data_IF_404799440282
#
_entry.id   IF_404799440282
#
_cell.length_a   1.000
_cell.length_b   1.000
_cell.length_c   1.000
_cell.angle_alpha   90.00
_cell.angle_beta   90.00
_cell.angle_gamma   90.00
#
_symmetry.space_group_name_H-M   'P 1'
#
loop_
_entity.id
_entity.type
_entity.pdbx_description
1 polymer ?
#
# COMPACT_ATOMS: atom_id res chain seq x y z
N UNK A 1 0.33 15.62 -17.80
CA UNK A 1 0.16 14.19 -17.43
C UNK A 1 -0.36 14.04 -16.35
N UNK A 2 -1.84 13.58 -16.07
CA UNK A 2 -3.11 13.43 -14.84
C UNK A 2 -2.86 12.20 -14.53
N UNK A 3 -2.26 11.28 -13.54
CA UNK A 3 -1.67 10.33 -13.32
C UNK A 3 -3.19 9.93 -12.62
N UNK A 4 -4.54 9.12 -13.11
CA UNK A 4 -5.49 8.72 -12.90
C UNK A 4 -5.57 7.94 -11.38
N UNK A 5 -5.31 8.87 -9.74
CA UNK A 5 -5.77 8.27 -8.78
C UNK A 5 -6.75 7.87 -9.25
N UNK A 6 -6.28 6.48 -8.85
CA UNK A 6 -8.05 5.47 -8.56
C UNK A 6 -8.25 5.29 -7.22
N UNK A 7 -9.21 6.21 -6.62
CA UNK A 7 -9.87 6.46 -5.75
C UNK A 7 -10.87 5.89 -5.49
N UNK A 8 -11.20 4.13 -5.17
CA UNK A 8 -12.12 3.39 -5.44
C UNK A 8 -11.95 2.28 -4.35
N UNK A 9 -12.70 2.50 -3.15
CA UNK A 9 -13.29 1.35 -2.41
C UNK A 9 -13.25 1.31 -0.87
N UNK A 10 -14.55 1.58 -0.29
CA UNK A 10 -14.00 1.80 1.21
C UNK A 10 -14.50 0.34 1.57
N UNK A 11 -13.89 -0.79 1.33
CA UNK A 11 -13.49 -1.82 2.22
C UNK A 11 -12.18 -2.33 3.12
N UNK A 12 -12.53 -1.91 4.70
CA UNK A 12 -12.39 -1.82 5.30
C UNK A 12 -10.55 -1.70 5.23
N UNK A 13 -9.86 -1.16 5.30
CA UNK A 13 -8.17 -0.90 4.62
C UNK A 13 -7.18 -0.86 5.97
N UNK A 14 -8.05 -0.31 7.01
CA UNK A 14 -7.56 -1.15 8.42
C UNK A 14 -6.62 -1.75 8.70
N UNK A 15 -7.17 -3.35 8.29
CA UNK A 15 -6.00 -4.90 8.76
C UNK A 15 -5.31 -4.81 7.81
N UNK A 16 -5.86 -3.83 6.42
CA UNK A 16 -4.21 -4.13 5.58
C UNK A 16 -3.42 -3.12 5.99
N UNK A 17 -3.17 -2.30 6.59
CA UNK A 17 -2.08 -1.17 6.83
C UNK A 17 -0.60 -2.75 7.97
N UNK A 18 -1.08 -3.24 8.31
CA UNK A 18 -0.26 -4.17 8.84
C UNK A 18 0.06 -5.92 7.87
N UNK A 19 -0.61 -5.73 6.62
CA UNK A 19 -0.70 -6.95 5.75
C UNK A 19 0.78 -6.55 4.93
N UNK A 20 1.61 -7.32 4.70
CA UNK A 20 2.55 -6.83 3.37
C UNK A 20 2.30 -7.16 2.69
N UNK A 21 1.84 -6.33 1.40
CA UNK A 21 1.21 -6.73 0.16
C UNK A 21 2.25 -6.97 -0.81
N UNK A 22 2.21 -7.55 -1.94
CA UNK A 22 3.21 -6.98 -3.15
C UNK A 22 2.13 -6.34 -4.37
N UNK A 23 2.49 -5.50 -5.03
CA UNK A 23 1.77 -4.77 -6.07
C UNK A 23 2.66 -4.81 -7.17
N UNK A 24 1.84 -5.04 -8.46
CA UNK A 24 2.28 -4.85 -9.62
C UNK A 24 3.15 -3.12 -9.67
N UNK A 25 4.29 -3.60 -9.87
CA UNK A 25 4.80 -2.44 -10.58
C UNK A 25 5.09 -2.63 -12.28
N UNK A 26 5.41 -3.36 -12.76
CA UNK A 26 5.27 -3.65 -14.53
C UNK A 26 4.95 -5.09 -15.14
N UNK A 27 4.80 -4.74 -16.24
CA UNK A 27 4.55 -5.69 -17.30
C UNK A 27 5.44 -5.95 -17.70
N UNK A 28 6.36 -7.60 -17.67
CA UNK A 28 7.74 -7.99 -18.64
C UNK A 28 6.92 -8.82 -19.65
N UNK A 29 7.60 -8.38 -20.72
CA UNK A 29 7.05 -9.77 -21.75
C UNK A 29 8.10 -11.19 -21.91
N UNK A 30 7.95 -12.65 -21.46
CA UNK A 30 8.90 -13.47 -21.33
C UNK A 30 8.44 -14.29 -22.57
N UNK A 31 9.64 -14.05 -23.55
CA UNK A 31 9.13 -14.81 -25.19
C UNK A 31 8.33 -16.22 -24.60
N UNK A 32 8.84 -17.18 -23.59
CA UNK A 32 8.39 -18.68 -23.40
C UNK A 32 6.69 -18.53 -22.77
N UNK A 33 6.40 -17.25 -22.09
CA UNK A 33 5.21 -17.43 -20.80
C UNK A 33 3.99 -15.91 -21.00
N UNK A 34 4.40 -15.63 -22.06
CA UNK A 34 3.94 -14.47 -22.35
C UNK A 34 4.16 -12.96 -21.55
N UNK A 35 2.96 -12.34 -20.89
CA UNK A 35 2.76 -11.37 -19.91
C UNK A 35 2.68 -11.42 -18.57
N UNK A 36 4.26 -11.68 -17.90
CA UNK A 36 4.11 -11.59 -16.45
C UNK A 36 4.10 -10.40 -15.71
N UNK A 37 3.31 -10.25 -14.50
CA UNK A 37 3.29 -8.94 -14.06
C UNK A 37 4.79 -9.49 -13.03
N UNK A 38 5.76 -7.87 -12.79
CA UNK A 38 6.66 -7.88 -11.89
C UNK A 38 6.14 -7.24 -10.80
N UNK A 39 6.14 -7.62 -9.63
CA UNK A 39 5.69 -7.39 -8.56
C UNK A 39 6.66 -6.70 -7.71
N UNK A 40 6.36 -6.05 -7.11
CA UNK A 40 7.52 -5.55 -5.43
C UNK A 40 7.80 -5.98 -4.57
N UNK A 41 8.92 -5.93 -3.33
CA UNK A 41 8.66 -6.66 -2.81
C UNK A 41 7.93 -6.32 -1.50
N UNK A 42 7.61 -7.15 -1.01
CA UNK A 42 6.21 -7.26 0.01
C UNK A 42 6.41 -6.08 1.00
N UNK A 43 5.39 -5.14 1.33
CA UNK A 43 5.62 -4.01 1.99
C UNK A 43 4.13 -3.51 2.37
N UNK A 44 3.86 -3.37 3.57
CA UNK A 44 2.72 -2.92 4.00
C UNK A 44 2.53 -1.00 3.27
N UNK A 45 0.88 -1.26 3.17
CA UNK A 45 0.46 0.28 2.99
C UNK A 45 1.43 1.02 3.70
N UNK A 46 1.32 1.34 5.08
CA UNK A 46 1.92 1.86 5.61
C UNK A 46 3.47 2.70 5.62
N UNK A 47 4.75 1.47 4.84
CA UNK A 47 5.46 1.56 4.78
C UNK A 47 5.58 2.49 3.06
N UNK A 48 4.58 2.04 2.84
CA UNK A 48 4.82 2.76 1.18
C UNK A 48 4.02 3.78 1.20
N UNK A 49 3.47 4.36 2.09
CA UNK A 49 3.11 5.89 2.07
C UNK A 49 4.46 6.77 2.77
N UNK A 50 4.77 6.21 3.70
CA UNK A 50 6.49 6.90 4.50
C UNK A 50 7.69 7.15 3.19
N UNK A 51 7.92 5.63 2.84
CA UNK A 51 8.74 5.78 1.35
C UNK A 51 9.24 6.59 0.49
N UNK A 52 8.01 7.51 0.11
CA UNK A 52 8.19 8.78 -0.97
C UNK A 52 8.89 10.12 -0.58
N UNK A 53 8.69 10.44 1.00
CA UNK A 53 8.87 11.15 1.50
C UNK A 53 8.18 12.39 0.97
N UNK A 54 6.71 11.90 0.51
CA UNK A 54 5.95 13.35 0.01
C UNK A 54 5.17 14.08 0.84
N UNK A 55 4.97 12.56 2.26
CA UNK A 55 4.13 13.57 3.48
C UNK A 55 4.60 14.73 3.84
N UNK A 56 3.52 15.62 4.34
CA UNK A 56 3.89 16.35 5.15
C UNK A 56 4.27 16.13 6.95
N UNK A 57 5.22 16.66 7.36
CA UNK A 57 5.29 16.35 8.92
C UNK A 57 4.19 15.76 10.11
N UNK A 58 3.43 17.14 9.56
CA UNK A 58 1.71 16.60 10.21
C UNK A 58 0.90 15.81 9.88
N UNK A 59 0.99 15.31 8.46
CA UNK A 59 0.32 13.76 8.03
C UNK A 59 1.25 12.69 7.87
N UNK A 60 2.15 12.95 8.20
CA UNK A 60 3.52 11.62 8.67
C UNK A 60 2.67 11.21 10.11
N UNK A 61 3.12 12.54 11.23
CA UNK A 61 2.59 12.04 12.56
C UNK A 61 0.90 11.72 12.60
N UNK A 62 0.06 12.26 11.69
CA UNK A 62 -1.12 11.42 12.06
C UNK A 62 -1.48 10.08 11.09
N UNK A 63 -0.93 9.49 10.69
CA UNK A 63 -0.46 8.42 10.12
C UNK A 63 -0.08 7.50 11.12
N UNK A 64 1.30 7.35 11.82
CA UNK A 64 1.54 7.21 12.92
C UNK A 64 0.63 7.02 14.27
N UNK A 65 -0.30 7.92 14.60
CA UNK A 65 -1.26 8.21 15.46
C UNK A 65 -2.34 7.47 15.04
N UNK A 66 -2.72 7.01 13.73
CA UNK A 66 -3.75 6.19 13.47
C UNK A 66 -3.18 4.51 13.53
N UNK A 67 -2.08 4.53 13.19
CA UNK A 67 -1.37 3.18 13.03
C UNK A 67 -1.07 2.85 14.99
N UNK A 68 -0.56 3.46 15.27
CA UNK A 68 -0.48 3.07 16.71
C UNK A 68 -1.83 3.22 17.94
N UNK A 69 -2.86 3.77 17.30
CA UNK A 69 -4.41 3.64 17.70
C UNK A 69 -5.37 2.34 17.36
N UNK A 70 -4.58 1.83 16.25
CA UNK A 70 -5.15 0.36 15.26
C UNK A 70 -4.77 -0.72 16.10
N UNK A 71 -5.66 -1.60 17.36
CA UNK A 71 -5.00 -2.96 17.67
C UNK A 71 -5.34 -3.54 16.77
N UNK A 72 -4.43 -4.32 16.56
CA UNK A 72 -4.48 -5.41 15.70
C UNK A 72 -5.45 -6.62 15.74
N UNK A 73 -5.84 -6.75 17.32
CA UNK A 73 -6.72 -7.49 17.60
C UNK A 73 -8.31 -7.12 17.64
N UNK A 74 -8.34 -6.08 17.32
CA UNK A 74 -10.17 -5.31 17.00
C UNK A 74 -9.94 -4.94 16.15
N UNK A 75 -9.38 -5.49 14.59
CA UNK A 75 -9.55 -5.59 13.48
C UNK A 75 -9.63 -6.83 12.95
N UNK A 76 -10.35 -7.85 13.70
CA UNK A 76 -10.64 -9.15 13.16
C UNK A 76 -12.38 -9.40 13.11
N UNK A 77 -12.47 -9.17 12.23
CA UNK A 77 -14.23 -9.69 12.16
C UNK A 77 -13.94 -11.37 11.14
#
# INVERSE_FOLDING_TARGET
MAVAVLADSPVNDRPKFFTSTKKPISCKNNQNVGRTRVCDKPRTPFQRLLDPGVLSPAEERELFEDRDGLKPGELAC
#
